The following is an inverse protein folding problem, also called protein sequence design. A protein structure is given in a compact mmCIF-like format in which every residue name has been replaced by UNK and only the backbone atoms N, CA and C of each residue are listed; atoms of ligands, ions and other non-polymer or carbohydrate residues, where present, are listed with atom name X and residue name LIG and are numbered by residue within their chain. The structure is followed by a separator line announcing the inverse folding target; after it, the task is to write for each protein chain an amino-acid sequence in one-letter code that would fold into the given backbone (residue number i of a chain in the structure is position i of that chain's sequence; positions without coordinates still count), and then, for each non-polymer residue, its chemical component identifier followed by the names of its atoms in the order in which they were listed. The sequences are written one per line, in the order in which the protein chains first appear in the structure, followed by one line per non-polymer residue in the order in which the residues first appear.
data_IF_681367315187
#
_entry.id   IF_681367315187
#
_cell.length_a   1.000
_cell.length_b   1.000
_cell.length_c   1.000
_cell.angle_alpha   90.00
_cell.angle_beta   90.00
_cell.angle_gamma   90.00
#
_symmetry.space_group_name_H-M   'P 1'
#
loop_
_entity.id
_entity.type
_entity.pdbx_description
1 polymer ?
#
# COMPACT_ATOMS: atom_id res chain seq x y z
N UNK A 1 20.74 9.47 5.81
CA UNK A 1 19.90 8.26 5.34
C UNK A 1 21.08 7.48 4.91
N UNK A 2 21.26 5.97 5.90
CA UNK A 2 22.48 5.42 5.26
C UNK A 2 21.36 4.17 4.40
N UNK A 3 22.04 4.31 3.15
CA UNK A 3 22.09 3.40 1.93
C UNK A 3 21.94 2.36 1.97
N UNK A 4 20.57 1.57 2.09
CA UNK A 4 20.94 -0.10 2.29
C UNK A 4 20.88 -0.72 0.75
N UNK A 5 21.99 -1.76 0.51
CA UNK A 5 21.93 -2.40 -0.49
C UNK A 5 20.86 -2.64 -1.47
N UNK A 6 21.39 -2.06 -2.49
CA UNK A 6 20.37 -2.33 -3.42
C UNK A 6 19.83 -3.60 -3.89
N UNK A 7 20.48 -4.45 -3.98
CA UNK A 7 20.41 -6.44 -3.55
C UNK A 7 19.50 -7.22 -3.08
N UNK A 8 19.05 -6.00 -1.58
CA UNK A 8 18.12 -6.32 -1.05
C UNK A 8 16.42 -5.73 -1.28
N UNK A 9 16.13 -5.66 -2.37
CA UNK A 9 14.70 -4.98 -2.17
C UNK A 9 13.63 -6.25 -2.79
N UNK A 10 12.36 -5.62 -2.38
CA UNK A 10 11.25 -6.52 -3.06
C UNK A 10 10.66 -5.47 -3.91
N UNK A 11 10.52 -5.60 -5.05
CA UNK A 11 9.67 -4.49 -6.23
C UNK A 11 8.51 -5.04 -6.43
N UNK A 12 7.39 -4.41 -5.77
CA UNK A 12 6.34 -5.45 -6.51
C UNK A 12 5.35 -3.85 -7.23
N UNK A 13 5.29 -4.72 -8.35
CA UNK A 13 4.39 -3.68 -9.40
C UNK A 13 3.43 -3.29 -9.16
N UNK A 14 2.56 -2.44 -9.39
CA UNK A 14 1.37 -1.84 -9.15
C UNK A 14 0.56 -1.41 -10.51
N UNK A 15 -0.16 -2.85 -10.73
CA UNK A 15 -0.70 -3.07 -12.17
C UNK A 15 -1.20 -1.52 -12.95
N UNK A 16 -1.78 -0.89 -12.07
CA UNK A 16 -3.01 0.32 -13.02
C UNK A 16 -2.62 1.21 -11.89
N UNK A 17 -2.21 1.63 -10.54
CA UNK A 17 -2.32 3.01 -10.12
C UNK A 17 -3.42 3.16 -9.60
N UNK A 18 -4.34 2.59 -9.52
CA UNK A 18 -5.71 2.88 -8.86
C UNK A 18 -5.79 2.50 -7.56
N UNK A 19 -6.39 3.16 -6.47
CA UNK A 19 -6.70 2.78 -5.37
C UNK A 19 -7.49 1.63 -4.90
N UNK A 20 -8.19 1.37 -5.98
CA UNK A 20 -9.36 0.78 -5.66
C UNK A 20 -9.28 -0.52 -6.11
N UNK A 21 -8.34 -0.84 -7.17
CA UNK A 21 -8.31 -2.03 -8.47
C UNK A 21 -7.06 -2.05 -8.96
N UNK A 22 -6.04 -2.48 -8.26
CA UNK A 22 -4.68 -3.57 -8.82
C UNK A 22 -4.22 -4.31 -8.06
N UNK A 23 -3.28 -4.99 -8.90
CA UNK A 23 -2.59 -6.17 -8.03
C UNK A 23 -0.86 -5.32 -7.99
N UNK A 24 -0.82 -5.60 -7.00
CA UNK A 24 0.72 -5.92 -6.61
C UNK A 24 1.81 -7.06 -6.73
N UNK A 25 2.56 -7.21 -7.73
CA UNK A 25 3.25 -8.13 -7.77
C UNK A 25 4.66 -7.97 -7.53
N UNK A 26 5.30 -8.75 -7.13
CA UNK A 26 7.16 -8.70 -6.79
C UNK A 26 7.51 -9.53 -8.66
N UNK A 27 8.30 -8.62 -8.93
CA UNK A 27 8.92 -8.65 -10.14
C UNK A 27 9.67 -10.33 -9.98
N UNK A 28 10.31 -10.70 -8.63
CA UNK A 28 11.02 -12.19 -8.62
C UNK A 28 9.79 -13.24 -8.34
N UNK A 29 7.82 -13.07 -8.25
CA UNK A 29 7.31 -13.88 -7.85
C UNK A 29 7.33 -14.25 -6.46
N UNK A 30 7.87 -13.68 -5.44
CA UNK A 30 7.83 -13.66 -4.42
C UNK A 30 6.43 -13.38 -3.07
N UNK A 31 5.66 -12.66 -4.06
CA UNK A 31 4.51 -11.88 -3.03
C UNK A 31 3.62 -11.75 -4.53
N UNK A 32 2.14 -12.28 -4.47
CA UNK A 32 1.35 -11.53 -4.96
C UNK A 32 0.40 -10.95 -3.85
N UNK A 33 -0.55 -9.57 -4.47
CA UNK A 33 -1.19 -9.00 -3.72
C UNK A 33 -2.56 -8.37 -4.63
N UNK A 34 -3.81 -8.39 -3.90
CA UNK A 34 -4.74 -7.71 -4.73
C UNK A 34 -5.52 -6.69 -4.05
N UNK A 35 -5.42 -5.66 -4.73
CA UNK A 35 -6.68 -4.31 -3.82
C UNK A 35 -7.88 -4.41 -4.65
N UNK A 36 -9.08 -4.81 -4.51
CA UNK A 36 -10.20 -4.35 -5.09
C UNK A 36 -10.99 -4.31 -4.04
N UNK A 37 -11.88 -3.11 -4.72
CA UNK A 37 -13.32 -2.70 -4.17
C UNK A 37 -14.45 -3.01 -5.23
N UNK A 38 -15.47 -4.20 -4.43
CA UNK A 38 -16.53 -4.05 -5.69
C UNK A 38 -17.14 -2.32 -5.72
N UNK A 39 -17.73 -2.68 -7.30
CA UNK A 39 -18.60 -1.58 -7.84
C UNK A 39 -19.75 -1.15 -6.74
N UNK A 40 -20.19 -0.13 -6.40
CA UNK A 40 -20.70 0.23 -5.38
C UNK A 40 -20.37 0.25 -3.81
N UNK A 41 -19.67 -0.43 -3.73
CA UNK A 41 -18.71 -0.92 -2.24
C UNK A 41 -17.95 0.09 -1.97
N UNK A 42 -18.01 0.36 -0.42
CA UNK A 42 -17.35 0.97 -0.13
C UNK A 42 -15.88 0.31 0.81
N UNK A 43 -16.25 -0.86 0.67
CA UNK A 43 -15.16 -1.86 1.89
C UNK A 43 -13.78 -1.75 0.44
N UNK A 44 -12.36 -1.45 0.52
CA UNK A 44 -11.54 -1.61 -0.35
C UNK A 44 -11.06 -3.72 0.18
N UNK A 45 -10.68 -4.31 -0.37
CA UNK A 45 -10.58 -5.73 0.15
C UNK A 45 -8.67 -5.62 -0.22
N UNK A 46 -7.70 -6.43 0.37
CA UNK A 46 -7.13 -6.44 0.08
C UNK A 46 -6.73 -8.43 0.14
N UNK A 47 -6.05 -9.21 -0.94
CA UNK A 47 -6.28 -10.42 -1.01
C UNK A 47 -4.75 -10.55 -0.93
N UNK A 48 -4.53 -11.93 -0.48
CA UNK A 48 -3.38 -12.68 -0.89
C UNK A 48 -3.33 -13.70 -2.37
N UNK A 49 -2.73 -13.21 -3.13
CA UNK A 49 -2.96 -14.18 -4.12
C UNK A 49 -1.79 -15.29 -4.46
N UNK A 50 -2.12 -16.46 -5.27
CA UNK A 50 -1.21 -17.67 -5.38
C UNK A 50 -0.18 -17.47 -6.49
N UNK A 51 -0.86 -16.78 -7.34
CA UNK A 51 0.10 -16.35 -8.58
C UNK A 51 -0.40 -14.89 -9.22
N UNK A 52 0.82 -14.62 -9.95
CA UNK A 52 0.65 -13.41 -10.77
C UNK A 52 -0.72 -13.06 -11.31
N UNK A 53 -1.04 -11.63 -11.38
CA UNK A 53 -2.24 -12.08 -12.17
C UNK A 53 -1.98 -11.81 -13.58
N UNK A 54 -2.16 -12.61 -14.51
CA UNK A 54 -1.92 -12.56 -15.65
C UNK A 54 -2.12 -11.43 -16.52
N UNK A 55 -1.83 -11.35 -18.04
CA UNK A 55 -2.43 -10.15 -18.20
C UNK A 55 -4.01 -9.98 -18.76
N UNK A 56 -4.30 -10.98 -19.01
CA UNK A 56 -5.79 -11.25 -19.23
C UNK A 56 -6.71 -11.66 -17.88
N UNK A 57 -7.45 -10.46 -17.47
CA UNK A 57 -8.66 -11.09 -16.93
C UNK A 57 -8.95 -12.26 -16.21
N UNK A 58 -7.85 -12.02 -14.58
CA UNK A 58 -9.07 -13.42 -13.83
C UNK A 58 -9.92 -12.50 -13.31
N UNK A 59 -11.28 -12.74 -14.19
CA UNK A 59 -12.52 -11.91 -14.09
C UNK A 59 -12.84 -13.44 -13.30
N UNK A 60 -11.97 -14.53 -12.78
CA UNK A 60 -12.44 -15.63 -11.38
C UNK A 60 -13.20 -14.68 -10.63
N UNK A 61 -14.20 -14.63 -10.26
CA UNK A 61 -14.48 -14.67 -8.83
C UNK A 61 -13.51 -14.61 -7.18
N UNK A 62 -13.30 -13.37 -6.49
CA UNK A 62 -11.88 -13.78 -5.27
C UNK A 62 -13.35 -14.64 -5.00
N UNK A 63 -12.39 -16.02 -4.63
CA UNK A 63 -13.46 -17.07 -3.96
C UNK A 63 -12.54 -17.03 -2.58
N UNK A 64 -10.98 -16.21 -2.48
CA UNK A 64 -10.44 -15.99 -1.37
C UNK A 64 -10.96 -15.10 0.01
N UNK A 65 -10.63 -15.69 0.87
CA UNK A 65 -11.30 -14.75 2.23
C UNK A 65 -10.18 -13.60 1.92
N UNK A 66 -10.06 -12.29 2.07
CA UNK A 66 -9.67 -10.83 2.21
C UNK A 66 -8.37 -10.88 3.41
N UNK A 67 -7.80 -10.77 3.46
CA UNK A 67 -5.84 -10.71 4.63
C UNK A 67 -6.23 -9.23 5.25
N UNK A 68 -7.03 -8.34 4.75
CA UNK A 68 -7.37 -6.55 5.25
C UNK A 68 -8.51 -6.84 4.64
N UNK A 69 -9.71 -5.49 4.92
CA UNK A 69 -10.38 -5.45 4.78
C UNK A 69 -10.56 -3.65 5.55
N UNK A 70 -10.48 -2.65 4.43
CA UNK A 70 -10.78 -1.26 3.87
C UNK A 70 -12.09 -0.59 4.30
N UNK A 71 -13.04 -0.46 5.29
CA UNK A 71 -14.42 -0.42 5.38
C UNK A 71 -14.06 1.64 5.33
N UNK A 72 -14.16 2.28 4.18
CA UNK A 72 -14.41 3.45 4.20
C UNK A 72 -16.56 3.72 4.42
N UNK A 73 -16.57 5.20 4.32
CA UNK A 73 -17.66 5.32 4.62
C UNK A 73 -18.24 5.79 3.39
N UNK A 74 -19.55 5.79 3.05
CA UNK A 74 -20.16 6.34 2.02
C UNK A 74 -19.65 7.89 1.60
N UNK A 75 -19.65 8.69 2.05
CA UNK A 75 -18.83 10.05 2.04
C UNK A 75 -17.12 9.72 1.51
N UNK A 76 -16.69 8.73 1.31
CA UNK A 76 -15.42 8.11 1.11
C UNK A 76 -14.43 8.49 2.21
N UNK A 77 -14.62 9.06 3.56
CA UNK A 77 -14.35 9.29 4.97
C UNK A 77 -13.92 7.97 5.43
N UNK A 78 -12.76 7.95 6.40
CA UNK A 78 -12.04 7.05 7.07
C UNK A 78 -12.87 6.51 8.38
N UNK A 79 -12.78 5.39 7.59
CA UNK A 79 -14.08 4.39 8.56
C UNK A 79 -12.85 3.67 9.40
N UNK A 80 -13.19 2.06 9.04
CA UNK A 80 -12.54 0.89 9.79
C UNK A 80 -11.31 -0.07 9.18
N UNK A 81 -9.95 -0.27 9.40
CA UNK A 81 -9.02 -1.52 8.89
C UNK A 81 -9.55 -2.55 9.56
N UNK A 82 -9.79 -3.27 9.08
CA UNK A 82 -10.15 -4.98 10.15
C UNK A 82 -8.61 -6.44 9.19
N UNK A 83 -8.33 -7.18 10.03
CA UNK A 83 -7.52 -8.12 9.90
C UNK A 83 -8.42 -9.31 10.05
N UNK A 84 -8.71 -9.67 8.92
CA UNK A 84 -9.97 -10.77 9.86
C UNK A 84 -9.34 -12.03 10.58
N UNK A 85 -7.58 -12.58 10.00
CA UNK A 85 -7.19 -13.66 10.38
C UNK A 85 -6.77 -13.42 11.85
N UNK A 86 -6.32 -12.16 12.34
CA UNK A 86 -6.28 -11.53 13.74
C UNK A 86 -7.04 -11.12 14.43
N UNK A 87 -8.61 -11.41 14.00
CA UNK A 87 -9.63 -10.53 14.81
C UNK A 87 -9.24 -9.32 15.23
N UNK A 88 -8.89 -8.64 14.48
CA UNK A 88 -8.74 -7.31 14.81
C UNK A 88 -8.92 -5.97 13.82
N UNK A 89 -9.92 -4.86 14.45
CA UNK A 89 -10.73 -4.15 13.94
C UNK A 89 -10.44 -2.43 14.66
N UNK A 90 -9.70 -2.03 13.82
CA UNK A 90 -9.16 -0.46 14.85
C UNK A 90 -9.89 0.42 14.05
N UNK A 91 -10.33 1.71 14.32
CA UNK A 91 -10.65 2.98 13.38
C UNK A 91 -9.07 3.31 12.24
N UNK A 92 -9.58 3.65 11.35
CA UNK A 92 -8.16 4.16 10.26
C UNK A 92 -7.45 5.49 10.99
N UNK A 93 -8.47 6.00 11.91
CA UNK A 93 -7.74 7.42 11.85
C UNK A 93 -6.95 7.24 12.94
N UNK A 94 -7.17 5.80 13.68
CA UNK A 94 -6.08 6.04 15.05
C UNK A 94 -5.40 4.59 14.38
N UNK A 95 -5.56 3.73 13.34
CA UNK A 95 -4.49 3.21 12.92
C UNK A 95 -3.39 4.17 12.08
N UNK A 96 -3.56 4.64 11.43
CA UNK A 96 -2.76 5.74 11.01
C UNK A 96 -2.91 7.12 11.49
N UNK A 97 -2.25 7.46 12.59
CA UNK A 97 -2.32 9.15 12.80
C UNK A 97 -1.63 10.07 12.29
N UNK A 98 -2.60 11.40 12.18
CA UNK A 98 -1.41 12.39 11.55
C UNK A 98 -0.11 12.17 12.85
N UNK A 99 0.90 12.91 12.19
CA UNK A 99 2.12 13.05 13.07
C UNK A 99 2.26 14.25 13.65
N UNK A 100 1.09 15.94 13.24
CA UNK A 100 1.34 16.69 13.56
C UNK A 100 -0.67 16.91 13.59
N UNK A 101 -0.80 17.60 14.77
CA UNK A 101 -2.37 18.31 14.91
C UNK A 101 -2.29 19.49 14.06
N UNK A 102 -1.18 20.30 13.62
CA UNK A 102 -1.66 21.48 12.68
C UNK A 102 -0.63 20.98 11.10
N UNK A 103 -0.24 19.58 10.79
CA UNK A 103 0.44 19.30 9.93
C UNK A 103 -0.70 19.20 8.73
N UNK A 104 0.31 19.05 7.63
CA UNK A 104 -0.06 18.62 6.17
C UNK A 104 -1.01 16.98 6.85
N UNK A 105 -2.14 16.41 5.87
CA UNK A 105 -2.35 15.37 6.57
C UNK A 105 -1.88 14.42 5.52
N UNK A 106 -1.22 14.16 5.05
CA UNK A 106 -0.19 13.31 4.37
C UNK A 106 0.87 12.88 4.62
N UNK A 107 1.03 13.13 5.65
CA UNK A 107 2.17 12.64 7.12
C UNK A 107 1.33 11.70 8.12
N UNK A 108 1.48 10.59 7.99
CA UNK A 108 1.17 9.90 9.16
C UNK A 108 2.10 8.96 9.60
N UNK A 109 1.52 8.47 10.69
CA UNK A 109 2.27 7.30 11.13
C UNK A 109 1.32 5.70 11.24
N UNK A 110 2.03 4.84 11.78
CA UNK A 110 1.16 3.46 12.15
C UNK A 110 2.50 2.88 13.04
N UNK A 111 1.47 1.63 13.82
CA UNK A 111 2.84 1.10 14.47
C UNK A 111 2.11 -0.56 13.50
N UNK A 112 3.88 -1.27 13.63
CA UNK A 112 3.50 -2.22 12.86
C UNK A 112 3.24 -3.43 13.39
N UNK A 113 3.22 -4.45 13.10
CA UNK A 113 2.92 -5.86 13.97
C UNK A 113 4.29 -5.96 14.95
N UNK A 114 4.99 -5.39 14.31
CA UNK A 114 6.91 -5.42 14.88
C UNK A 114 6.95 -4.54 15.89
N UNK A 115 6.06 -4.03 16.73
CA UNK A 115 5.64 -3.15 17.56
C UNK A 115 6.36 -1.48 17.38
N UNK A 116 6.93 -1.32 16.08
CA UNK A 116 7.77 -0.58 16.16
C UNK A 116 6.61 0.66 15.04
N UNK A 117 7.10 2.01 15.33
CA UNK A 117 6.51 3.03 14.48
C UNK A 117 6.94 3.49 13.31
N UNK A 118 6.34 3.27 12.17
CA UNK A 118 6.45 3.77 10.42
C UNK A 118 5.50 4.86 10.41
N UNK A 119 6.21 6.08 9.58
CA UNK A 119 5.55 6.74 9.04
C UNK A 119 5.97 7.11 7.65
N UNK A 120 4.49 7.48 6.81
CA UNK A 120 4.58 7.78 5.09
C UNK A 120 4.58 9.05 4.74
N UNK A 121 5.50 9.79 4.24
CA UNK A 121 5.48 11.33 3.77
C UNK A 121 4.91 10.98 2.15
N UNK A 122 4.26 12.03 1.69
CA UNK A 122 4.15 12.11 0.46
C UNK A 122 5.02 13.45 -0.15
N UNK A 123 5.76 12.82 -1.43
CA UNK A 123 6.68 14.24 -2.15
C UNK A 123 8.38 14.41 -1.24
N UNK A 124 8.08 14.31 -0.12
CA UNK A 124 9.67 14.13 0.53
C UNK A 124 10.92 14.02 -0.05
N UNK A 125 10.68 12.90 -1.28
CA UNK A 125 11.88 12.31 -2.27
C UNK A 125 11.45 12.95 -3.31
N UNK A 126 12.44 13.39 -4.54
CA UNK A 126 12.36 13.66 -5.69
C UNK A 126 12.35 12.11 -6.56
N UNK A 127 11.50 12.54 -7.22
CA UNK A 127 10.66 10.86 -7.74
C UNK A 127 10.01 9.89 -7.26
N UNK A 128 10.00 9.92 -5.66
CA UNK A 128 9.10 9.37 -4.97
C UNK A 128 8.02 9.89 -4.78
N UNK A 129 7.09 9.35 -5.03
CA UNK A 129 5.43 9.88 -4.80
C UNK A 129 5.15 9.58 -3.16
N UNK A 130 5.64 8.68 -2.63
CA UNK A 130 5.87 8.16 -0.90
C UNK A 130 6.91 7.61 -0.59
N UNK A 131 6.98 7.63 0.58
CA UNK A 131 8.64 7.89 1.04
C UNK A 131 7.59 7.30 2.56
N UNK A 132 8.33 5.54 2.89
CA UNK A 132 7.63 5.09 4.47
C UNK A 132 9.00 5.06 5.11
N UNK A 133 9.41 5.76 6.23
CA UNK A 133 10.67 5.19 7.04
C UNK A 133 10.12 5.09 8.79
N UNK A 134 11.30 4.71 8.95
CA UNK A 134 11.35 4.24 10.66
C UNK A 134 12.42 4.99 11.59
N UNK A 135 12.47 5.73 12.60
CA UNK A 135 13.66 6.15 12.84
C UNK A 135 14.48 7.21 11.90
N UNK A 136 15.48 6.37 11.51
CA UNK A 136 16.16 6.68 10.49
C UNK A 136 16.52 6.08 9.28
N UNK A 137 15.61 4.63 8.67
CA UNK A 137 15.91 3.58 8.00
C UNK A 137 14.70 3.95 6.86
N UNK A 138 15.11 3.92 5.64
CA UNK A 138 14.18 3.56 4.52
C UNK A 138 13.23 2.57 4.79
N UNK A 139 12.19 2.41 4.91
CA UNK A 139 10.88 1.14 4.66
C UNK A 139 11.13 0.72 3.41
N UNK A 140 9.89 1.79 2.90
CA UNK A 140 9.73 1.29 2.00
C UNK A 140 9.58 2.79 0.71
N UNK A 141 9.09 2.82 -0.32
CA UNK A 141 8.69 4.17 -1.18
C UNK A 141 7.82 3.64 -2.70
N UNK A 142 6.95 4.53 -2.75
CA UNK A 142 5.63 4.24 -4.00
C UNK A 142 6.50 5.19 -4.94
N UNK A 143 6.49 4.64 -6.40
CA UNK A 143 7.23 5.77 -7.60
C UNK A 143 6.12 5.23 -8.62
N UNK A 144 5.85 6.30 -8.85
CA UNK A 144 4.77 6.07 -10.21
C UNK A 144 5.80 6.42 -11.30
N UNK A 145 4.88 5.55 -12.38
CA UNK A 145 5.41 6.04 -13.73
C UNK A 145 5.72 7.11 -14.07
N UNK A 146 7.19 7.46 -14.70
CA UNK A 146 7.50 8.96 -15.08
C UNK A 146 6.54 9.08 -16.42
N UNK A 147 6.00 10.51 -16.54
CA UNK A 147 5.17 10.86 -17.41
C UNK A 147 6.01 10.59 -18.84
N UNK A 148 7.39 11.08 -18.93
CA UNK A 148 8.19 11.11 -20.11
C UNK A 148 8.55 9.26 -20.70
N UNK A 149 8.40 8.43 -20.01
CA UNK A 149 9.27 7.15 -19.96
C UNK A 149 8.07 6.17 -20.48
N UNK A 150 8.54 5.81 -20.95
CA UNK A 150 7.63 4.55 -21.94
C UNK A 150 7.94 3.39 -21.29
N UNK A 151 6.87 2.37 -21.03
CA UNK A 151 7.31 1.47 -20.52
C UNK A 151 6.41 0.22 -21.45
N UNK A 152 7.33 -1.21 -21.81
CA UNK A 152 6.47 -2.02 -22.48
C UNK A 152 5.97 -3.23 -21.59
N UNK A 153 4.99 -3.63 -21.42
CA UNK A 153 4.73 -4.87 -20.89
C UNK A 153 5.18 -5.14 -19.42
N UNK A 154 5.42 -3.72 -18.69
CA UNK A 154 4.52 -3.40 -16.88
C UNK A 154 4.21 -2.20 -16.96
N UNK A 155 3.38 -1.75 -16.13
CA UNK A 155 2.75 -0.55 -15.30
C UNK A 155 3.90 0.64 -15.20
N UNK A 156 5.37 0.29 -15.17
CA UNK A 156 6.15 1.43 -14.06
C UNK A 156 5.72 1.77 -13.29
N UNK A 157 4.99 1.53 -12.28
CA UNK A 157 4.01 2.33 -10.74
C UNK A 157 4.54 1.16 -10.51
N UNK A 158 5.68 1.59 -9.19
CA UNK A 158 5.98 0.06 -8.21
C UNK A 158 6.35 0.56 -6.82
N UNK A 159 6.05 -0.02 -5.56
CA UNK A 159 6.50 0.03 -4.43
C UNK A 159 7.69 -0.91 -4.37
N UNK A 160 8.76 0.02 -3.69
CA UNK A 160 9.88 -0.62 -3.55
C UNK A 160 9.77 -1.40 -1.52
N UNK A 161 9.86 -2.34 -1.52
CA UNK A 161 10.20 -2.67 0.45
C UNK A 161 11.88 -3.04 0.73
N UNK A 162 12.22 -2.63 1.32
CA UNK A 162 13.43 -2.84 1.96
C UNK A 162 13.55 -4.23 2.87
N UNK A 163 14.73 -5.30 2.31
CA UNK A 163 14.10 -6.81 2.94
C UNK A 163 14.10 -6.84 4.19
N UNK A 164 14.62 -6.13 5.50
CA UNK A 164 14.39 -6.47 6.97
C UNK A 164 12.83 -5.83 7.01
N UNK A 165 12.08 -5.27 6.25
CA UNK A 165 10.09 -4.85 6.66
C UNK A 165 9.99 -5.79 5.82
N UNK A 166 10.28 -7.00 5.02
CA UNK A 166 9.16 -7.40 3.58
C UNK A 166 8.41 -8.63 4.97
N UNK A 167 8.34 -8.80 5.90
CA UNK A 167 7.29 -9.66 6.99
C UNK A 167 6.19 -8.55 7.35
N UNK A 168 6.44 -7.03 7.12
CA UNK A 168 5.47 -6.45 6.61
C UNK A 168 4.75 -5.80 6.12
N UNK A 169 4.82 -6.53 4.60
CA UNK A 169 4.67 -5.85 3.44
C UNK A 169 2.82 -5.70 3.01
N UNK A 170 2.46 -6.90 3.60
CA UNK A 170 0.72 -6.31 4.03
C UNK A 170 0.32 -5.44 4.27
N UNK A 171 1.04 -4.79 5.62
CA UNK A 171 0.99 -3.81 5.96
C UNK A 171 1.18 -2.28 5.69
N UNK A 172 2.59 -2.63 4.62
CA UNK A 172 3.14 -1.52 3.93
C UNK A 172 1.91 -1.50 3.25
N UNK A 173 1.42 -2.19 2.26
CA UNK A 173 0.33 -1.77 1.40
C UNK A 173 -0.69 -1.52 1.57
N UNK A 174 -1.59 -2.13 2.87
CA UNK A 174 -2.50 -1.70 3.32
C UNK A 174 -2.69 0.23 3.88
N UNK A 175 -1.43 0.05 4.34
CA UNK A 175 -1.42 1.49 5.12
C UNK A 175 -1.18 2.74 3.83
N UNK A 176 -0.30 2.42 2.77
CA UNK A 176 -0.41 2.71 1.56
C UNK A 176 -1.29 3.17 1.24
N UNK A 177 -2.08 2.02 0.50
CA UNK A 177 -3.66 2.24 0.13
C UNK A 177 -4.16 3.10 0.79
N UNK A 178 -4.32 3.72 2.07
CA UNK A 178 -4.87 4.42 2.61
C UNK A 178 -4.28 5.86 3.06
N UNK A 179 -3.01 5.57 2.91
CA UNK A 179 -2.48 7.01 2.68
C UNK A 179 -3.00 8.29 1.02
N UNK A 180 -2.96 6.89 0.18
CA UNK A 180 -3.35 7.28 -1.88
C UNK A 180 -4.46 7.52 -1.32
N UNK A 181 -6.23 6.94 -0.22
CA UNK A 181 -7.22 7.28 -0.56
C UNK A 181 -7.12 8.59 0.35
N UNK A 182 -6.81 9.34 1.20
CA UNK A 182 -6.59 9.66 1.87
C UNK A 182 -6.04 11.65 1.21
N UNK A 183 -4.99 11.63 0.36
CA UNK A 183 -4.38 12.21 -0.85
C UNK A 183 -5.39 12.39 -2.11
N UNK A 184 -5.93 11.52 -2.26
CA UNK A 184 -7.31 11.25 -3.38
C UNK A 184 -8.58 12.54 -3.10
N UNK A 185 -9.10 12.34 -1.76
CA UNK A 185 -10.01 12.23 -0.81
C UNK A 185 -10.29 14.08 0.02
N UNK A 186 -8.63 14.88 -0.18
CA UNK A 186 -8.36 15.78 0.70
C UNK A 186 -9.01 15.23 2.08
N UNK A 187 -8.40 14.16 2.87
CA UNK A 187 -9.06 13.93 4.59
C UNK A 187 -7.74 14.41 4.97
#
# INVERSE_FOLDING_TARGET
MQAVSLDNVYTLEDRTALISSSDFDDIYDRLFLRVSRPTKATSTMIYKMKHRSSRHRDSQPLTAEPIVVLDFTPDESLGNISFPKAKVTVPMARYLRKTSLFGGSLSRKFIGSDGREYTWNRGCVQGQEWTCTTENFLVAHYDLKPPQQRVYGTSGNTLKIYQPFFPLAVEIVASLTIMRHIAQFNL
#
